data_IF_032275284624
#
_entry.id   IF_032275284624
#
_cell.length_a   1.000
_cell.length_b   1.000
_cell.length_c   1.000
_cell.angle_alpha   90.00
_cell.angle_beta   90.00
_cell.angle_gamma   90.00
#
_symmetry.space_group_name_H-M   'P 1'
#
loop_
_entity.id
_entity.type
_entity.pdbx_description
1 polymer ?
#
# COMPACT_ATOMS: atom_id res chain seq x y z
N UNK A 1 -26.04 -27.29 21.24
CA UNK A 1 -27.68 -27.33 21.04
C UNK A 1 -28.62 -27.75 19.58
N UNK A 2 -29.84 -28.26 19.68
CA UNK A 2 -30.36 -28.42 18.53
C UNK A 2 -31.19 -26.62 17.90
N UNK A 3 -30.69 -26.62 16.67
CA UNK A 3 -31.04 -26.02 15.46
C UNK A 3 -31.12 -25.98 14.01
N UNK A 4 -32.00 -25.32 13.50
CA UNK A 4 -32.49 -25.48 12.31
C UNK A 4 -32.05 -24.33 11.25
N UNK A 5 -31.59 -24.24 9.88
CA UNK A 5 -31.41 -22.79 9.04
C UNK A 5 -32.48 -23.20 7.63
N UNK A 6 -32.92 -22.21 7.71
CA UNK A 6 -33.60 -22.24 6.40
C UNK A 6 -33.14 -20.63 5.47
N UNK A 7 -33.05 -21.20 4.01
CA UNK A 7 -32.92 -20.25 3.08
C UNK A 7 -33.57 -20.07 1.98
N UNK A 8 -34.36 -18.84 1.98
CA UNK A 8 -35.31 -18.49 0.81
C UNK A 8 -34.66 -18.03 -0.27
N UNK A 9 -34.66 -18.17 -1.88
CA UNK A 9 -34.33 -18.19 -2.40
C UNK A 9 -35.22 -17.76 -4.33
N UNK A 10 -35.61 -16.82 -4.55
CA UNK A 10 -36.12 -16.39 -5.85
C UNK A 10 -35.32 -17.14 -7.34
N UNK A 11 -35.85 -17.99 -8.19
CA UNK A 11 -35.10 -18.35 -9.61
C UNK A 11 -34.83 -16.72 -10.49
N UNK A 12 -35.74 -15.45 -9.67
CA UNK A 12 -34.94 -14.17 -10.40
C UNK A 12 -33.72 -13.42 -9.99
N UNK A 13 -33.01 -14.30 -8.72
CA UNK A 13 -31.67 -13.71 -7.84
C UNK A 13 -31.10 -13.53 -8.48
N UNK A 14 -30.06 -12.48 -8.55
CA UNK A 14 -28.45 -12.69 -9.73
C UNK A 14 -27.81 -13.81 -9.82
N UNK A 15 -27.40 -14.27 -8.86
CA UNK A 15 -26.88 -15.49 -8.59
C UNK A 15 -27.83 -16.54 -9.51
N UNK A 16 -28.80 -17.25 -9.32
CA UNK A 16 -29.83 -17.88 -10.31
C UNK A 16 -29.70 -17.43 -11.90
N UNK A 17 -29.86 -16.21 -11.89
CA UNK A 17 -29.95 -15.50 -13.17
C UNK A 17 -28.75 -15.61 -13.79
N UNK A 18 -27.40 -15.16 -13.45
CA UNK A 18 -26.40 -15.11 -13.94
C UNK A 18 -25.76 -16.74 -14.30
N UNK A 19 -25.61 -17.70 -12.89
CA UNK A 19 -25.12 -18.84 -12.96
C UNK A 19 -25.99 -19.94 -12.74
N UNK A 20 -27.23 -20.14 -12.50
CA UNK A 20 -28.28 -21.35 -12.79
C UNK A 20 -28.45 -21.37 -14.12
N UNK A 21 -28.24 -20.64 -15.21
CA UNK A 21 -28.28 -21.39 -16.38
C UNK A 21 -29.83 -21.51 -17.20
N UNK A 22 -29.35 -22.04 -18.24
CA UNK A 22 -30.68 -23.03 -18.85
C UNK A 22 -31.23 -24.04 -18.39
N UNK A 23 -30.71 -24.85 -16.96
CA UNK A 23 -31.16 -25.76 -16.03
C UNK A 23 -31.95 -25.82 -15.57
N UNK A 24 -31.88 -24.19 -14.84
CA UNK A 24 -32.82 -23.45 -13.95
C UNK A 24 -34.28 -23.62 -15.21
N UNK A 25 -34.10 -22.76 -16.23
CA UNK A 25 -34.97 -21.78 -16.72
C UNK A 25 -35.58 -23.44 -17.74
N UNK A 26 -35.29 -24.31 -18.38
CA UNK A 26 -35.95 -25.35 -18.56
C UNK A 26 -36.26 -26.60 -17.68
N UNK A 27 -35.90 -26.68 -16.59
CA UNK A 27 -36.77 -27.03 -15.13
C UNK A 27 -37.69 -26.24 -15.02
N UNK A 28 -38.53 -24.53 -14.61
CA UNK A 28 -39.30 -24.27 -14.74
C UNK A 28 -40.33 -24.17 -16.27
N UNK A 29 -39.87 -24.32 -16.80
CA UNK A 29 -40.23 -24.58 -18.50
C UNK A 29 -41.59 -26.15 -18.63
N UNK A 30 -40.54 -27.07 -18.15
CA UNK A 30 -40.99 -28.52 -17.71
C UNK A 30 -42.03 -28.64 -17.19
N UNK A 31 -41.76 -28.11 -15.84
CA UNK A 31 -42.30 -28.55 -14.62
C UNK A 31 -43.79 -27.88 -14.74
N UNK A 32 -44.33 -26.58 -15.35
CA UNK A 32 -45.11 -25.51 -15.02
C UNK A 32 -45.22 -25.39 -13.83
N UNK A 33 -44.46 -25.07 -12.97
CA UNK A 33 -44.71 -24.74 -11.42
C UNK A 33 -45.46 -23.66 -11.45
N UNK A 34 -46.56 -23.65 -10.81
CA UNK A 34 -47.26 -22.23 -10.30
C UNK A 34 -46.42 -21.76 -9.47
N UNK A 35 -46.16 -20.10 -9.63
CA UNK A 35 -45.33 -18.91 -9.59
C UNK A 35 -45.77 -18.82 -7.67
N UNK A 36 -46.89 -19.01 -7.42
CA UNK A 36 -47.19 -18.64 -5.63
C UNK A 36 -46.55 -20.05 -4.96
N UNK A 37 -45.75 -21.01 -5.27
CA UNK A 37 -45.84 -22.77 -4.34
C UNK A 37 -44.08 -22.42 -4.05
N UNK A 38 -43.82 -22.80 -3.03
CA UNK A 38 -42.50 -22.91 -2.53
C UNK A 38 -42.41 -24.54 -2.89
N UNK A 39 -40.63 -24.27 -3.60
CA UNK A 39 -40.20 -25.00 -4.55
C UNK A 39 -39.26 -26.23 -3.37
N UNK A 40 -39.99 -27.27 -2.76
CA UNK A 40 -38.79 -28.20 -1.87
C UNK A 40 -38.02 -29.03 -2.57
N UNK A 41 -36.72 -28.75 -3.44
CA UNK A 41 -36.18 -29.94 -3.81
C UNK A 41 -34.89 -30.11 -3.92
N UNK A 42 -34.48 -31.44 -3.35
CA UNK A 42 -32.74 -32.00 -3.56
C UNK A 42 -32.14 -31.50 -4.96
N UNK A 43 -32.63 -31.54 -5.75
CA UNK A 43 -32.73 -31.10 -7.07
C UNK A 43 -32.15 -29.39 -7.22
N UNK A 44 -32.89 -28.80 -6.78
CA UNK A 44 -33.02 -27.13 -6.95
C UNK A 44 -31.75 -26.84 -5.97
N UNK A 45 -31.43 -27.72 -4.78
CA UNK A 45 -30.21 -27.12 -3.55
C UNK A 45 -29.38 -27.69 -4.00
N UNK A 46 -29.17 -28.74 -4.85
CA UNK A 46 -28.06 -29.01 -5.97
C UNK A 46 -27.63 -28.41 -7.04
N UNK A 47 -28.12 -27.76 -7.93
CA UNK A 47 -28.19 -26.66 -8.95
C UNK A 47 -27.82 -25.02 -7.81
N UNK A 48 -28.56 -24.90 -6.90
CA UNK A 48 -27.65 -23.79 -6.38
C UNK A 48 -26.37 -23.99 -5.81
N UNK A 49 -25.67 -24.74 -5.37
CA UNK A 49 -25.01 -25.30 -4.50
C UNK A 49 -23.81 -25.04 -5.88
N UNK A 50 -24.29 -25.74 -7.02
CA UNK A 50 -22.99 -25.87 -8.74
C UNK A 50 -23.11 -24.24 -8.56
N UNK A 51 -24.22 -23.34 -8.84
CA UNK A 51 -23.76 -22.17 -8.97
C UNK A 51 -23.40 -21.53 -8.47
N UNK A 52 -23.12 -21.48 -7.04
CA UNK A 52 -22.68 -20.59 -5.71
C UNK A 52 -21.00 -21.63 -6.07
N UNK A 53 -20.59 -23.06 -6.21
CA UNK A 53 -19.34 -23.13 -6.46
C UNK A 53 -18.79 -22.60 -7.73
N UNK A 54 -19.54 -21.84 -8.79
CA UNK A 54 -19.24 -21.71 -10.11
C UNK A 54 -18.67 -19.84 -9.52
N UNK A 55 -19.60 -19.00 -8.97
CA UNK A 55 -19.25 -18.18 -9.20
C UNK A 55 -18.42 -17.90 -8.32
N UNK A 56 -17.76 -18.57 -6.85
CA UNK A 56 -16.71 -18.79 -6.44
C UNK A 56 -15.27 -19.06 -6.72
N UNK A 57 -15.37 -19.91 -7.84
CA UNK A 57 -14.43 -20.33 -8.60
C UNK A 57 -13.77 -19.06 -9.39
N UNK A 58 -14.82 -18.47 -9.70
CA UNK A 58 -14.59 -17.66 -10.96
C UNK A 58 -14.54 -15.65 -10.05
N UNK A 59 -14.58 -15.88 -8.63
CA UNK A 59 -13.97 -14.65 -7.85
C UNK A 59 -13.05 -15.00 -7.49
N UNK A 60 -11.93 -16.17 -7.03
CA UNK A 60 -10.84 -17.30 -6.88
C UNK A 60 -9.81 -16.75 -7.85
N UNK A 61 -10.72 -17.35 -8.89
CA UNK A 61 -9.60 -17.14 -10.20
C UNK A 61 -9.21 -15.15 -10.51
N UNK A 62 -10.19 -14.48 -10.50
CA UNK A 62 -9.80 -12.64 -10.12
C UNK A 62 -9.20 -12.36 -9.40
N UNK A 63 -9.24 -12.75 -8.18
CA UNK A 63 -8.16 -12.84 -7.08
C UNK A 63 -6.94 -13.40 -7.08
N UNK A 64 -7.27 -14.16 -7.77
CA UNK A 64 -5.62 -14.95 -7.98
C UNK A 64 -4.63 -14.53 -9.23
N UNK A 65 -5.97 -13.66 -9.97
CA UNK A 65 -5.35 -13.30 -11.49
C UNK A 65 -4.55 -11.61 -11.02
N UNK A 66 -5.57 -10.77 -10.14
CA UNK A 66 -4.73 -9.59 -9.36
C UNK A 66 -3.55 -9.59 -8.84
N UNK A 67 -3.75 -10.81 -7.25
CA UNK A 67 -2.71 -11.00 -6.79
C UNK A 67 -1.14 -11.26 -7.91
N UNK A 68 -1.23 -11.93 -8.93
CA UNK A 68 -0.14 -12.31 -9.60
C UNK A 68 1.02 -10.77 -10.25
N UNK A 69 -0.36 -10.15 -10.21
CA UNK A 69 0.24 -8.77 -10.63
C UNK A 69 0.65 -8.02 -9.13
N UNK A 70 0.43 -7.82 -8.34
CA UNK A 70 0.46 -7.21 -7.19
C UNK A 70 1.95 -7.68 -6.49
N UNK A 71 2.40 -9.10 -6.89
CA UNK A 71 3.29 -9.79 -6.62
C UNK A 71 5.27 -9.25 -7.04
N UNK A 72 4.70 -8.88 -8.52
CA UNK A 72 5.75 -8.30 -9.36
C UNK A 72 5.51 -6.94 -9.09
N UNK A 73 4.79 -5.94 -8.43
CA UNK A 73 5.23 -4.67 -7.73
C UNK A 73 5.45 -5.01 -6.64
N UNK A 74 5.48 -5.61 -5.36
CA UNK A 74 5.55 -6.30 -4.03
C UNK A 74 7.03 -6.06 -3.97
N UNK A 75 7.38 -6.82 -4.95
CA UNK A 75 9.03 -7.62 -5.03
C UNK A 75 9.94 -5.92 -5.34
N UNK A 76 9.47 -5.07 -6.21
CA UNK A 76 10.10 -3.83 -7.05
C UNK A 76 9.79 -3.14 -5.53
N UNK A 77 8.58 -2.99 -4.93
CA UNK A 77 8.66 -2.19 -4.04
C UNK A 77 9.31 -2.28 -2.63
N UNK A 78 9.48 -3.65 -2.61
CA UNK A 78 10.29 -3.93 -1.42
C UNK A 78 11.84 -3.94 -1.64
N UNK A 79 12.46 -3.80 -3.04
CA UNK A 79 13.67 -3.63 -3.32
C UNK A 79 14.19 -1.98 -2.99
N UNK A 80 13.21 -1.41 -3.51
CA UNK A 80 12.80 0.16 -3.44
C UNK A 80 13.45 0.87 -2.10
N UNK A 81 12.04 0.21 -1.25
CA UNK A 81 12.37 0.91 0.43
C UNK A 81 13.21 -0.03 1.04
N UNK A 82 14.26 -0.98 0.76
CA UNK A 82 15.15 -1.23 1.31
C UNK A 82 16.47 -0.77 0.82
N UNK A 83 16.33 -0.25 -0.29
CA UNK A 83 17.21 0.91 -0.86
C UNK A 83 17.58 1.84 0.18
N UNK A 84 16.13 2.51 -0.10
CA UNK A 84 15.99 4.06 0.65
C UNK A 84 16.01 4.13 2.08
N UNK A 85 15.48 2.92 2.87
CA UNK A 85 16.01 2.53 4.19
C UNK A 85 17.68 2.60 4.52
N UNK A 86 18.51 2.32 3.81
CA UNK A 86 19.99 1.92 3.63
C UNK A 86 20.44 3.46 4.01
N UNK A 87 20.06 4.47 2.60
CA UNK A 87 20.06 5.52 2.50
C UNK A 87 19.75 6.81 3.44
N UNK A 88 18.55 6.35 4.14
CA UNK A 88 18.34 7.14 5.62
C UNK A 88 19.54 6.87 6.52
N UNK A 89 19.91 5.66 7.13
CA UNK A 89 21.09 4.80 7.62
C UNK A 89 21.76 5.58 7.49
N UNK A 90 22.32 5.48 6.18
CA UNK A 90 23.44 6.09 5.64
C UNK A 90 23.85 8.27 5.89
N UNK A 91 23.02 8.73 6.26
CA UNK A 91 22.62 9.96 6.25
C UNK A 91 22.90 10.59 4.99
N UNK A 92 22.29 10.25 3.97
CA UNK A 92 22.08 11.04 2.52
C UNK A 92 21.44 11.84 2.59
N UNK A 93 21.66 12.82 1.71
CA UNK A 93 20.89 13.82 1.31
C UNK A 93 19.67 14.35 0.76
N UNK A 94 18.72 15.06 1.49
CA UNK A 94 17.27 15.02 1.00
C UNK A 94 17.01 15.07 -0.28
N UNK A 95 17.64 15.50 -0.96
CA UNK A 95 17.64 15.73 -2.84
C UNK A 95 17.97 14.01 -3.26
N UNK A 96 18.46 13.55 -2.94
CA UNK A 96 18.21 11.77 -3.28
C UNK A 96 17.32 11.48 -3.19
N UNK A 97 16.61 11.33 -1.92
CA UNK A 97 15.30 10.82 -1.85
C UNK A 97 14.19 11.13 -2.24
N UNK A 98 13.76 12.40 -2.90
CA UNK A 98 13.30 13.08 -3.86
C UNK A 98 13.18 12.74 -4.95
N UNK A 99 14.59 12.51 -5.78
CA UNK A 99 14.52 11.61 -6.97
C UNK A 99 14.10 10.47 -7.01
N UNK A 100 14.88 9.54 -6.03
CA UNK A 100 14.45 8.14 -6.07
C UNK A 100 12.82 7.96 -5.97
N UNK A 101 12.26 8.80 -5.16
CA UNK A 101 11.02 8.91 -5.00
C UNK A 101 10.00 9.61 -6.07
N UNK A 102 10.77 10.47 -6.44
CA UNK A 102 9.86 10.69 -8.03
C UNK A 102 10.38 9.79 -9.13
N UNK A 103 11.19 8.89 -9.43
CA UNK A 103 11.29 7.88 -10.39
C UNK A 103 11.11 6.80 -10.02
N UNK A 104 10.14 6.50 -9.00
CA UNK A 104 9.43 5.50 -8.46
C UNK A 104 7.64 5.75 -8.86
N UNK A 105 7.44 7.08 -8.45
CA UNK A 105 5.96 7.31 -8.63
C UNK A 105 6.05 7.42 -10.24
N UNK A 106 6.46 7.86 -11.05
CA UNK A 106 6.86 7.79 -12.67
C UNK A 106 6.49 6.32 -12.79
N UNK A 107 7.57 5.44 -11.98
CA UNK A 107 7.38 4.02 -12.48
C UNK A 107 5.89 3.39 -12.41
N UNK A 108 5.56 3.64 -11.00
CA UNK A 108 4.22 3.32 -10.65
C UNK A 108 2.69 3.94 -12.00
N UNK A 109 3.00 5.51 -12.04
CA UNK A 109 1.92 5.19 -12.97
C UNK A 109 2.18 4.21 -14.38
N UNK A 110 3.42 4.20 -14.92
CA UNK A 110 4.00 3.14 -16.13
C UNK A 110 3.42 2.52 -15.95
N UNK A 111 3.39 1.22 -14.93
CA UNK A 111 3.04 0.35 -14.32
C UNK A 111 1.15 -0.03 -14.15
N UNK A 112 0.66 0.91 -14.26
CA UNK A 112 -0.37 1.06 -14.39
C UNK A 112 -1.25 1.12 -15.59
N UNK A 113 -0.47 1.90 -16.39
CA UNK A 113 -0.74 1.96 -17.72
C UNK A 113 -0.20 0.51 -18.16
N UNK A 114 0.82 0.17 -18.33
CA UNK A 114 1.41 -1.28 -18.84
C UNK A 114 0.37 -2.49 -18.46
N UNK A 115 -0.19 -2.46 -17.26
CA UNK A 115 -1.45 -3.11 -16.64
C UNK A 115 -2.59 -3.39 -17.78
N UNK A 116 -3.11 -1.95 -18.23
CA UNK A 116 -4.17 -2.14 -19.07
C UNK A 116 -3.73 -2.38 -19.91
N UNK A 117 -2.36 -2.14 -21.13
CA UNK A 117 -2.09 -2.47 -22.23
C UNK A 117 -2.26 -3.75 -22.55
N UNK A 118 -1.66 -4.38 -21.78
CA UNK A 118 -1.08 -6.12 -21.73
C UNK A 118 -2.58 -6.46 -22.08
N UNK A 119 -3.77 -6.78 -21.04
CA UNK A 119 -5.00 -6.31 -20.76
C UNK A 119 -5.75 -6.44 -22.24
N UNK A 120 -5.20 -5.52 -23.03
CA UNK A 120 -5.54 -5.16 -24.91
C UNK A 120 -5.10 -6.42 -25.75
N UNK A 121 -3.76 -6.78 -25.36
CA UNK A 121 -3.08 -7.50 -26.14
C UNK A 121 -2.97 -8.88 -25.67
N UNK A 122 -3.78 -9.61 -24.82
CA UNK A 122 -4.51 -10.46 -24.58
C UNK A 122 -5.29 -11.91 -26.17
N UNK A 123 -5.56 -10.55 -26.77
CA UNK A 123 -6.47 -10.73 -27.75
C UNK A 123 -5.36 -12.09 -28.69
N UNK A 124 -4.05 -11.29 -28.59
CA UNK A 124 -2.83 -11.90 -29.84
C UNK A 124 -2.31 -13.29 -29.77
N UNK A 125 -3.19 -14.10 -28.36
CA UNK A 125 -2.80 -15.24 -28.21
C UNK A 125 -1.39 -15.40 -27.32
N UNK A 126 -0.79 -14.19 -26.62
CA UNK A 126 0.20 -14.55 -25.65
C UNK A 126 -0.49 -14.12 -24.17
N UNK A 127 0.12 -14.69 -23.27
CA UNK A 127 -0.20 -14.71 -21.92
C UNK A 127 0.21 -13.29 -21.39
N UNK A 128 -0.83 -12.56 -20.47
CA UNK A 128 -0.49 -10.87 -20.38
C UNK A 128 0.27 -10.97 -19.49
N UNK A 129 0.09 -11.90 -18.30
CA UNK A 129 0.80 -11.83 -16.68
C UNK A 129 2.28 -12.07 -17.61
N UNK A 130 2.42 -13.03 -18.59
CA UNK A 130 4.03 -13.22 -19.11
C UNK A 130 4.40 -12.18 -19.64
N UNK A 131 3.68 -11.28 -20.29
CA UNK A 131 4.18 -9.46 -21.15
C UNK A 131 4.49 -8.83 -20.13
N UNK A 132 3.23 -8.74 -18.76
CA UNK A 132 3.62 -7.60 -17.57
C UNK A 132 4.60 -8.41 -16.77
N UNK A 133 4.63 -9.06 -16.75
CA UNK A 133 6.08 -9.67 -15.46
C UNK A 133 7.35 -9.26 -16.42
N UNK A 134 7.84 -9.63 -17.82
CA UNK A 134 8.33 -9.01 -18.45
C UNK A 134 9.18 -7.68 -18.71
N UNK A 135 8.27 -7.10 -19.38
CA UNK A 135 8.38 -5.16 -19.56
C UNK A 135 8.19 -4.77 -18.11
N UNK A 136 7.66 -5.13 -16.82
CA UNK A 136 7.51 -4.58 -15.90
C UNK A 136 9.18 -4.77 -15.58
N UNK A 137 9.50 -5.69 -15.74
CA UNK A 137 10.59 -5.92 -15.20
C UNK A 137 11.61 -5.05 -16.06
N UNK A 138 11.75 -4.80 -17.18
CA UNK A 138 12.45 -4.06 -18.06
C UNK A 138 12.78 -2.88 -17.37
N UNK A 139 11.00 -1.92 -17.10
CA UNK A 139 11.47 -0.60 -16.72
C UNK A 139 11.34 -0.72 -15.41
N UNK A 140 11.85 -1.67 -14.91
CA UNK A 140 12.11 -1.58 -13.26
C UNK A 140 13.36 -1.25 -13.76
N UNK A 141 14.51 -2.19 -14.40
CA UNK A 141 15.78 -1.89 -14.60
C UNK A 141 16.08 -0.58 -15.08
N UNK A 142 15.43 -0.35 -16.09
CA UNK A 142 15.48 1.06 -16.82
C UNK A 142 15.24 2.53 -15.10
N UNK A 143 14.53 2.42 -15.07
CA UNK A 143 14.10 3.17 -13.94
C UNK A 143 15.57 3.14 -12.76
N UNK A 144 16.09 1.98 -12.31
CA UNK A 144 16.64 1.93 -11.22
C UNK A 144 18.49 2.29 -11.99
N UNK A 145 18.63 1.77 -13.20
CA UNK A 145 19.73 2.34 -14.10
C UNK A 145 19.72 3.87 -14.61
N UNK A 146 18.87 4.50 -14.43
CA UNK A 146 18.39 5.94 -14.16
C UNK A 146 18.73 6.74 -13.24
N UNK A 147 18.33 6.17 -12.28
CA UNK A 147 18.87 6.54 -10.94
C UNK A 147 20.25 6.64 -10.21
N UNK A 148 21.00 5.18 -10.48
CA UNK A 148 22.18 5.16 -10.09
C UNK A 148 23.04 6.43 -11.22
N UNK A 149 22.49 6.23 -12.67
CA UNK A 149 23.71 7.27 -13.32
C UNK A 149 23.49 8.72 -12.98
N UNK A 150 21.78 8.96 -12.56
CA UNK A 150 21.42 10.37 -11.73
C UNK A 150 22.82 10.34 -10.47
N UNK A 151 22.42 9.68 -9.75
CA UNK A 151 23.47 9.56 -8.51
C UNK A 151 24.86 9.60 -9.24
N UNK A 152 25.60 9.21 -10.02
CA UNK A 152 27.12 9.54 -10.88
C UNK A 152 27.22 10.59 -11.10
N UNK A 153 26.38 11.25 -11.71
CA UNK A 153 26.67 12.51 -12.50
C UNK A 153 26.56 13.37 -11.12
N UNK A 154 26.11 13.27 -10.24
CA UNK A 154 25.98 14.37 -9.07
C UNK A 154 26.62 14.15 -7.87
N UNK A 155 27.22 13.42 -7.70
CA UNK A 155 28.16 12.70 -6.71
C UNK A 155 29.13 13.85 -6.10
N UNK A 156 29.56 14.59 -7.41
CA UNK A 156 30.48 15.89 -6.89
C UNK A 156 30.09 16.97 -6.65
N UNK A 157 28.35 17.11 -5.92
CA UNK A 157 28.01 18.36 -5.90
C UNK A 157 27.55 17.95 -4.65
N UNK A 158 27.29 16.25 -4.00
CA UNK A 158 26.36 15.78 -2.91
C UNK A 158 28.08 15.59 -2.00
N UNK A 159 29.19 15.50 -2.56
CA UNK A 159 30.48 15.89 -1.51
C UNK A 159 31.12 17.32 -1.21
N UNK A 160 30.56 18.19 -2.29
CA UNK A 160 30.78 19.40 -1.86
C UNK A 160 29.63 19.96 -0.89
N UNK A 161 28.39 19.48 -0.98
CA UNK A 161 27.67 19.81 -0.04
C UNK A 161 27.37 19.22 1.64
N UNK A 162 27.83 18.12 1.85
CA UNK A 162 28.34 17.24 2.73
C UNK A 162 29.18 17.78 3.69
N UNK A 163 30.44 18.42 3.05
CA UNK A 163 31.66 20.11 3.90
C UNK A 163 31.04 21.06 4.21
N UNK A 164 29.96 21.44 3.70
CA UNK A 164 29.15 22.57 3.79
C UNK A 164 28.31 22.73 5.50
N UNK A 165 27.34 21.57 4.68
CA UNK A 165 26.70 21.27 6.28
C UNK A 165 27.46 20.67 7.55
N UNK A 166 28.34 20.57 7.76
CA UNK A 166 29.04 20.01 8.99
C UNK A 166 29.56 21.17 9.14
N UNK A 167 30.20 21.95 8.18
CA UNK A 167 30.72 23.58 8.89
C UNK A 167 29.80 24.18 9.60
N UNK A 168 28.05 23.83 9.12
CA UNK A 168 27.32 24.56 9.74
C UNK A 168 26.78 24.30 10.91
N UNK A 169 26.87 23.14 11.02
CA UNK A 169 26.81 22.35 12.82
C UNK A 169 27.48 22.68 13.35
N UNK A 170 29.32 22.95 13.11
CA UNK A 170 29.98 23.26 14.07
C UNK A 170 29.98 24.71 14.20
N UNK A 171 29.74 25.48 13.11
CA UNK A 171 29.56 27.21 13.54
C UNK A 171 28.07 27.40 14.09
N UNK A 172 27.56 26.63 14.51
CA UNK A 172 25.96 26.51 15.67
C UNK A 172 26.09 26.32 16.50
N UNK A 173 26.92 25.15 16.92
CA UNK A 173 27.91 24.75 17.82
C UNK A 173 28.09 25.74 19.01
N UNK A 174 29.08 26.64 18.14
CA UNK A 174 30.61 27.79 18.87
C UNK A 174 29.14 28.90 19.14
N UNK A 175 28.26 29.06 18.21
CA UNK A 175 27.83 30.29 18.41
C UNK A 175 26.46 30.09 19.64
N UNK A 176 26.70 29.11 20.28
CA UNK A 176 25.66 28.98 21.13
C UNK A 176 26.46 28.92 22.35
N UNK A 177 27.31 29.30 22.88
CA UNK A 177 28.41 29.26 23.83
C UNK A 177 28.74 30.99 24.39
N UNK A 178 28.21 31.70 23.74
CA UNK A 178 28.42 33.19 24.27
C UNK A 178 27.06 33.77 24.43
N UNK A 179 26.12 33.05 25.15
CA UNK A 179 25.18 33.93 26.30
C UNK A 179 25.44 34.35 27.21
N UNK A 180 25.90 35.66 27.44
CA UNK A 180 26.23 36.58 28.88
C UNK A 180 25.03 35.73 29.71
N UNK A 181 25.66 34.86 30.80
CA UNK A 181 24.91 34.68 31.84
C UNK A 181 24.65 36.12 32.60
N UNK A 182 23.33 36.65 32.26
CA UNK A 182 23.18 37.50 34.07
C UNK A 182 22.67 36.85 34.14
N UNK A 183 23.12 36.74 35.62
CA UNK A 183 22.45 35.99 36.89
C UNK A 183 21.35 36.84 37.29
N UNK A 184 20.31 36.08 36.84
CA UNK A 184 19.17 36.33 37.32
C UNK A 184 18.63 35.85 38.53
N UNK A 185 18.97 37.03 39.88
CA UNK A 185 18.73 36.12 40.74
C UNK A 185 17.21 35.95 41.78
N UNK A 186 17.01 35.26 41.85
CA UNK A 186 15.74 34.29 42.25
C UNK A 186 15.30 35.03 43.98
N UNK A 187 14.06 36.00 43.41
CA UNK A 187 13.46 36.33 44.37
C UNK A 187 12.84 36.11 45.61
N UNK A 188 12.95 36.49 46.81
CA UNK A 188 12.35 36.01 47.93
C UNK A 188 10.96 35.24 47.98
N UNK A 189 10.45 35.93 47.02
CA UNK A 189 8.77 35.38 46.65
C UNK A 189 8.46 34.34 45.74
N UNK A 190 9.55 34.05 44.70
CA UNK A 190 9.42 33.91 43.73
C UNK A 190 9.02 31.90 43.80
N UNK A 191 8.40 31.09 43.23
CA UNK A 191 8.32 29.61 42.93
C UNK A 191 10.10 29.45 43.64
N UNK A 192 10.06 28.27 43.75
CA UNK A 192 10.86 27.77 44.56
C UNK A 192 11.33 26.26 43.40
N UNK A 193 12.89 26.55 43.22
CA UNK A 193 13.21 25.86 42.02
C UNK A 193 12.89 24.10 42.19
N UNK A 194 12.69 23.92 43.32
CA UNK A 194 12.79 22.32 43.85
C UNK A 194 11.54 21.55 43.35
N UNK A 195 10.90 22.62 43.06
CA UNK A 195 9.40 21.97 42.84
C UNK A 195 8.05 22.10 43.43
N UNK A 196 8.94 22.24 44.84
CA UNK A 196 7.67 21.88 46.15
C UNK A 196 6.47 23.11 45.90
N UNK A 197 6.70 23.49 44.92
CA UNK A 197 5.00 24.61 45.00
C UNK A 197 4.77 25.73 46.07
N UNK A 198 5.83 25.89 46.77
CA UNK A 198 6.31 26.95 48.05
C UNK A 198 6.93 27.97 47.60
N UNK A 199 6.92 29.57 47.50
CA UNK A 199 7.72 30.50 47.58
C UNK A 199 9.25 30.01 48.46
N UNK A 200 10.03 31.34 47.51
CA UNK A 200 11.71 30.84 48.09
C UNK A 200 11.97 30.42 49.53
N UNK A 201 11.07 31.64 50.04
CA UNK A 201 11.98 32.22 51.15
C UNK A 201 11.19 31.51 52.70
N UNK A 202 10.31 30.36 52.21
CA UNK A 202 9.47 29.13 52.54
C UNK A 202 9.74 27.72 52.43
N UNK A 203 10.51 27.69 51.37
CA UNK A 203 11.29 26.72 51.32
C UNK A 203 12.83 26.41 50.70
N UNK A 204 13.21 27.09 50.38
CA UNK A 204 14.94 26.71 50.23
C UNK A 204 15.68 28.40 50.72
N UNK A 205 15.33 29.64 50.84
CA UNK A 205 15.68 31.19 51.02
C UNK A 205 15.22 30.85 52.56
N UNK A 206 16.15 30.72 53.47
CA UNK A 206 15.67 31.08 55.17
C UNK A 206 16.94 32.37 54.99
#
# INVERSE_FOLDING_TARGET
>A
DPGETKFFLSLEDDLLRIFGGEKIKSLMERLDLPEDHPIESRLISRVVNEAQKKIEGLNFDSRKYLLEYDDVLNKQRTAIYEKRQKMLEGGVIPQIFGMLDALWMSHLENMEALRESVRLRAYGQHDPLVEYRRESNMMYKEMVANFEKWMEENKDKFSKQESVNRNQETENLVSHSSVDIKSHKLGRNDPCYCGSGKKFKKCHGK
#
